data_IF_533617964548
#
_entry.id   IF_533617964548
#
_cell.length_a   1.000
_cell.length_b   1.000
_cell.length_c   1.000
_cell.angle_alpha   90.00
_cell.angle_beta   90.00
_cell.angle_gamma   90.00
#
_symmetry.space_group_name_H-M   'P 1'
#
loop_
_entity.id
_entity.type
_entity.pdbx_description
1 polymer ?
#
# COMPACT_ATOMS: atom_id res chain seq x y z
N UNK A 1 -23.68 -0.83 14.64
CA UNK A 1 -22.39 -0.15 14.42
C UNK A 1 -21.57 -1.46 13.34
N UNK A 2 -21.41 -0.76 12.11
CA UNK A 2 -20.65 -1.25 11.38
C UNK A 2 -18.96 -0.79 11.51
N UNK A 3 -18.75 -2.14 12.23
CA UNK A 3 -16.88 -2.16 11.97
C UNK A 3 -16.11 -2.31 11.25
N UNK A 4 -15.42 -1.94 10.89
CA UNK A 4 -14.26 -2.31 9.67
C UNK A 4 -14.35 -3.87 9.68
N UNK A 5 -14.97 -4.27 8.36
CA UNK A 5 -14.00 -5.86 8.46
C UNK A 5 -12.51 -6.18 8.04
N UNK A 6 -12.51 -7.04 8.40
CA UNK A 6 -10.96 -7.48 7.91
C UNK A 6 -10.55 -7.85 6.43
N UNK A 7 -9.81 -7.64 5.89
CA UNK A 7 -9.42 -7.73 4.77
C UNK A 7 -9.74 -8.94 4.17
N UNK A 8 -9.61 -10.01 4.82
CA UNK A 8 -9.72 -11.47 4.74
C UNK A 8 -11.04 -11.42 3.92
N UNK A 9 -11.87 -10.94 5.05
CA UNK A 9 -13.60 -11.15 4.55
C UNK A 9 -13.82 -10.34 3.37
N UNK A 10 -13.46 -9.56 2.43
CA UNK A 10 -13.39 -9.02 0.85
C UNK A 10 -12.69 -9.90 -0.48
N UNK A 11 -12.32 -11.50 0.36
CA UNK A 11 -11.85 -11.97 -0.81
C UNK A 11 -13.28 -12.84 -1.11
N UNK A 12 -13.95 -13.29 0.32
CA UNK A 12 -15.18 -14.43 0.15
C UNK A 12 -16.31 -13.12 -0.34
N UNK A 13 -16.28 -11.84 -0.41
CA UNK A 13 -17.60 -11.14 -0.51
C UNK A 13 -17.27 -9.83 -1.56
N UNK A 14 -16.64 -10.06 -2.83
CA UNK A 14 -15.84 -8.71 -3.76
C UNK A 14 -16.71 -7.61 -3.72
N UNK A 15 -18.06 -7.89 -3.74
CA UNK A 15 -18.63 -6.87 -4.14
C UNK A 15 -18.92 -5.79 -3.05
N UNK A 16 -18.75 -6.11 -1.37
CA UNK A 16 -18.83 -5.22 -0.64
C UNK A 16 -18.02 -4.46 -0.22
N UNK A 17 -16.60 -5.05 -0.83
CA UNK A 17 -15.29 -3.98 -0.66
C UNK A 17 -15.45 -2.70 -1.53
N UNK A 18 -16.42 -2.73 -2.49
CA UNK A 18 -16.22 -1.12 -3.26
C UNK A 18 -17.67 -0.53 -3.07
N UNK A 19 -18.64 -0.96 -1.86
CA UNK A 19 -19.85 -0.61 -1.47
C UNK A 19 -19.89 0.02 -0.13
N UNK A 20 -18.85 0.04 0.58
CA UNK A 20 -18.36 0.29 1.91
C UNK A 20 -17.25 0.69 1.93
N UNK A 21 -17.21 1.62 2.91
CA UNK A 21 -15.89 2.65 3.40
C UNK A 21 -14.50 2.19 3.88
N UNK A 22 -14.26 0.93 3.39
CA UNK A 22 -13.21 -0.02 3.21
C UNK A 22 -11.82 0.78 3.86
N UNK A 23 -11.34 0.74 4.27
CA UNK A 23 -9.80 1.35 4.58
C UNK A 23 -9.14 1.11 3.35
N UNK A 24 -8.86 0.10 2.36
CA UNK A 24 -8.37 -0.69 1.62
C UNK A 24 -8.83 0.13 0.06
N UNK A 25 -10.26 0.69 0.12
CA UNK A 25 -10.66 0.89 -0.88
C UNK A 25 -10.44 2.87 -1.41
N UNK A 26 -10.08 3.16 -2.42
CA UNK A 26 -9.54 4.44 -2.57
C UNK A 26 -10.55 5.10 -3.88
N UNK A 27 -11.67 5.93 -3.65
CA UNK A 27 -11.95 6.68 -5.14
C UNK A 27 -10.96 6.93 -6.56
N UNK A 28 -9.70 7.13 -6.01
CA UNK A 28 -8.37 7.66 -7.57
C UNK A 28 -8.05 6.75 -7.37
N UNK A 29 -7.91 5.41 -6.91
CA UNK A 29 -7.49 4.46 -7.63
C UNK A 29 -8.56 4.05 -8.81
N UNK A 30 -7.75 3.20 -9.90
CA UNK A 30 -7.73 3.28 -10.99
C UNK A 30 -7.93 1.01 -11.26
N UNK A 31 -9.16 0.91 -10.57
CA UNK A 31 -9.40 -0.42 -10.83
C UNK A 31 -9.92 -1.36 -11.75
N UNK A 32 -9.35 -2.70 -11.95
CA UNK A 32 -9.74 -3.43 -13.17
C UNK A 32 -11.12 -3.12 -13.63
N UNK A 33 -11.09 -3.72 -14.95
CA UNK A 33 -12.90 -3.52 -15.16
C UNK A 33 -13.85 -4.75 -14.92
N UNK A 34 -12.94 -5.72 -14.46
CA UNK A 34 -13.81 -6.84 -13.93
C UNK A 34 -13.79 -7.22 -12.73
N UNK A 35 -13.90 -6.26 -12.00
CA UNK A 35 -13.43 -5.65 -10.07
C UNK A 35 -14.08 -6.70 -9.53
N UNK A 36 -15.48 -7.18 -10.01
CA UNK A 36 -16.69 -8.02 -8.96
C UNK A 36 -15.96 -9.43 -9.11
N UNK A 37 -15.52 -9.80 -9.47
CA UNK A 37 -14.34 -10.77 -9.57
C UNK A 37 -13.58 -10.94 -8.19
N UNK A 38 -12.92 -10.13 -7.93
CA UNK A 38 -11.82 -10.16 -6.66
C UNK A 38 -11.47 -8.39 -5.99
N UNK A 39 -11.48 -8.73 -5.04
CA UNK A 39 -11.14 -7.54 -4.23
C UNK A 39 -9.50 -7.08 -4.83
N UNK A 40 -9.56 -5.66 -5.04
CA UNK A 40 -7.92 -5.14 -5.03
C UNK A 40 -7.81 -4.26 -4.26
N UNK A 41 -6.84 -4.38 -3.36
CA UNK A 41 -6.40 -3.51 -2.68
C UNK A 41 -5.96 -2.17 -2.68
N UNK A 42 -6.13 -0.90 -2.48
CA UNK A 42 -5.50 0.39 -3.28
C UNK A 42 -4.36 0.75 -1.91
N UNK A 43 -4.64 0.35 -1.02
CA UNK A 43 -3.80 0.22 0.28
C UNK A 43 -3.51 -1.19 0.69
N UNK A 44 -1.86 -1.20 0.99
CA UNK A 44 -1.26 -2.32 1.47
C UNK A 44 -0.53 -2.46 2.91
N UNK A 45 -0.57 -3.56 3.59
CA UNK A 45 0.19 -3.36 4.61
C UNK A 45 1.53 -4.02 3.96
N UNK A 46 2.94 -2.96 4.44
CA UNK A 46 3.80 -3.30 4.38
C UNK A 46 4.71 -4.75 4.47
N UNK A 47 4.97 -5.24 3.30
CA UNK A 47 5.04 -7.25 3.59
C UNK A 47 6.37 -7.14 4.31
N UNK A 48 7.50 -6.66 4.14
CA UNK A 48 8.81 -6.64 4.64
C UNK A 48 8.59 -6.56 6.80
N UNK A 49 7.53 -6.82 6.59
CA UNK A 49 7.19 -6.18 8.53
C UNK A 49 7.00 -7.58 8.79
N UNK A 50 6.09 -8.98 7.98
CA UNK A 50 5.76 -9.92 8.28
C UNK A 50 7.13 -11.16 9.14
N UNK A 51 6.97 -11.63 10.14
CA UNK A 51 7.88 -12.44 11.16
C UNK A 51 8.53 -11.18 12.30
N UNK A 52 8.57 -9.92 11.91
CA UNK A 52 9.45 -9.16 12.85
C UNK A 52 8.64 -9.07 14.41
N UNK A 53 9.23 -9.22 15.08
CA UNK A 53 9.01 -9.41 16.67
C UNK A 53 7.94 -8.37 17.31
N UNK A 54 7.80 -7.22 17.08
CA UNK A 54 7.47 -6.38 17.92
C UNK A 54 8.09 -4.99 17.16
N UNK A 55 7.10 -3.99 17.28
CA UNK A 55 7.09 -2.73 16.23
C UNK A 55 8.38 -1.64 17.68
N UNK A 56 8.32 -1.99 18.75
CA UNK A 56 9.12 -1.89 19.64
C UNK A 56 10.48 -2.16 19.62
N UNK A 57 11.07 -3.11 18.51
CA UNK A 57 12.31 -3.32 18.05
C UNK A 57 12.70 -2.90 17.02
N UNK A 58 12.21 -1.71 16.35
CA UNK A 58 12.34 -1.63 15.15
C UNK A 58 13.41 -0.04 15.40
N UNK A 59 14.48 0.05 15.02
CA UNK A 59 15.56 1.03 15.10
C UNK A 59 14.81 2.56 14.81
N UNK A 60 13.82 2.79 13.97
CA UNK A 60 13.52 4.15 13.13
C UNK A 60 12.05 4.33 12.84
N UNK A 61 11.31 3.73 13.21
CA UNK A 61 9.57 3.93 13.79
C UNK A 61 9.17 5.15 12.90
N UNK A 62 9.88 5.79 13.15
CA UNK A 62 9.01 7.46 12.35
C UNK A 62 9.45 7.20 11.06
N UNK A 63 10.08 6.46 10.33
CA UNK A 63 10.59 6.21 8.71
C UNK A 63 10.16 5.24 8.77
N UNK A 64 10.37 3.95 8.99
CA UNK A 64 9.77 2.80 8.74
C UNK A 64 8.24 2.34 8.14
N UNK A 65 7.81 1.94 6.98
CA UNK A 65 6.85 1.91 6.42
C UNK A 65 5.96 1.16 6.97
N UNK A 66 4.31 1.45 7.46
CA UNK A 66 3.70 0.36 8.30
C UNK A 66 2.74 0.23 6.93
N UNK A 67 1.83 1.07 6.43
CA UNK A 67 1.12 0.63 5.45
C UNK A 67 1.44 1.87 4.20
N UNK A 68 0.71 1.88 2.91
CA UNK A 68 0.78 2.99 1.77
C UNK A 68 0.36 2.36 0.86
N UNK A 69 -0.13 3.12 0.11
CA UNK A 69 -0.60 3.41 -1.60
C UNK A 69 0.13 1.80 -2.26
N UNK A 70 -1.02 0.98 -2.98
CA UNK A 70 -0.49 -0.25 -3.84
C UNK A 70 -1.26 0.45 -4.79
N UNK A 71 -0.25 -0.13 -5.37
CA UNK A 71 -0.50 0.09 -7.59
C UNK A 71 -1.66 -1.03 -8.11
N UNK A 72 -2.22 -0.82 -8.71
CA UNK A 72 -3.56 -1.52 -9.27
C UNK A 72 -3.09 -1.77 -10.69
N UNK A 73 -3.60 -3.02 -11.31
CA UNK A 73 -3.03 -3.22 -12.73
C UNK A 73 -3.17 -2.46 -13.27
N UNK A 74 -4.56 -1.65 -13.68
CA UNK A 74 -4.91 -0.25 -14.43
C UNK A 74 -3.90 0.79 -14.39
N UNK A 75 -2.87 0.86 -13.39
CA UNK A 75 -2.29 1.93 -13.25
C UNK A 75 -0.55 1.90 -13.33
N UNK A 76 -0.80 1.00 -14.95
CA UNK A 76 0.83 1.18 -15.16
C UNK A 76 1.46 2.12 -15.56
N UNK A 77 1.06 3.40 -15.84
CA UNK A 77 1.65 4.60 -15.97
C UNK A 77 2.13 5.62 -15.08
N UNK A 78 1.33 4.82 -13.78
CA UNK A 78 1.57 5.85 -12.46
C UNK A 78 3.00 5.40 -11.72
N UNK A 79 3.83 7.24 -11.71
CA UNK A 79 4.92 6.57 -10.91
C UNK A 79 5.19 5.59 -9.20
N UNK A 80 5.69 5.16 -9.17
CA UNK A 80 6.64 5.08 -9.07
C UNK A 80 6.68 3.77 -10.52
N UNK A 81 7.19 4.32 -11.99
CA UNK A 81 6.79 3.05 -12.99
C UNK A 81 8.67 2.14 -13.00
N UNK A 82 8.80 1.10 -12.63
CA UNK A 82 9.43 0.27 -12.50
C UNK A 82 10.14 -0.84 -11.80
N UNK A 83 8.86 -1.37 -10.96
CA UNK A 83 8.51 -2.70 -10.23
C UNK A 83 8.14 -3.95 -11.39
N UNK A 84 8.90 -5.10 -11.12
CA UNK A 84 8.66 -6.12 -12.07
C UNK A 84 7.27 -6.79 -11.34
N UNK A 85 6.34 -7.20 -11.93
CA UNK A 85 4.86 -7.11 -10.95
C UNK A 85 4.09 -8.53 -11.47
N UNK A 86 3.92 -9.25 -10.88
CA UNK A 86 3.29 -10.65 -10.77
C UNK A 86 2.42 -10.68 -10.01
N UNK A 87 1.98 -9.88 -8.91
CA UNK A 87 0.70 -9.74 -7.80
C UNK A 87 0.27 -8.28 -7.35
N UNK A 88 -0.27 -7.82 -8.30
CA UNK A 88 -0.97 -6.27 -7.94
C UNK A 88 -2.38 -6.99 -7.46
N UNK A 89 -3.21 -5.93 -6.90
CA UNK A 89 -4.06 -5.31 -5.99
C UNK A 89 -4.37 -6.42 -4.50
N UNK A 90 -2.88 -7.31 -4.20
CA UNK A 90 -3.44 -7.79 -3.06
C UNK A 90 -2.81 -6.89 -1.71
N UNK A 91 -3.98 -6.71 -0.39
CA UNK A 91 -3.21 -6.17 1.00
C UNK A 91 -1.90 -6.34 1.07
N UNK A 92 -1.39 -5.85 0.18
CA UNK A 92 0.32 -5.79 0.40
C UNK A 92 1.14 -4.78 -0.35
N UNK A 93 1.92 -4.28 0.31
CA UNK A 93 2.69 -2.65 -0.23
C UNK A 93 4.39 -3.22 -0.08
N UNK A 94 5.29 -2.60 -0.88
CA UNK A 94 6.56 -2.30 -0.09
C UNK A 94 6.76 -1.13 -1.45
N UNK A 95 8.16 -1.02 -1.77
CA UNK A 95 8.47 -0.23 -2.73
C UNK A 95 8.13 -0.48 -4.17
N UNK A 96 8.60 -1.94 -4.64
CA UNK A 96 8.25 -2.09 -6.31
C UNK A 96 6.66 -1.90 -6.30
N UNK A 97 5.54 -1.53 -5.33
CA UNK A 97 3.93 -1.68 -5.42
C UNK A 97 3.70 -0.62 -4.98
N UNK A 98 4.33 1.00 -3.83
CA UNK A 98 4.23 1.83 -3.43
C UNK A 98 3.53 2.38 -5.33
N UNK A 99 2.62 3.38 -4.78
CA UNK A 99 2.07 4.26 -6.08
C UNK A 99 1.99 5.99 -5.51
N UNK A 100 2.35 6.38 -6.84
CA UNK A 100 2.18 8.15 -6.41
C UNK A 100 0.96 8.89 -6.87
N UNK A 101 -0.09 8.33 -6.75
CA UNK A 101 -1.53 8.25 -7.53
C UNK A 101 -1.65 10.00 -7.73
N UNK A 102 -1.96 10.95 -6.45
CA UNK A 102 -2.02 12.12 -6.69
C UNK A 102 -0.95 13.24 -7.34
N UNK A 103 -0.52 13.42 -8.43
CA UNK A 103 0.37 14.25 -9.63
C UNK A 103 1.68 13.64 -8.70
N UNK A 104 2.25 12.81 -8.50
CA UNK A 104 3.61 12.35 -8.14
C UNK A 104 3.46 11.72 -6.60
N UNK A 105 2.32 12.08 -5.90
CA UNK A 105 2.10 11.76 -4.50
C UNK A 105 1.52 10.91 -4.22
N UNK A 106 2.03 10.15 -3.59
CA UNK A 106 1.47 8.79 -2.36
C UNK A 106 1.29 9.09 -1.21
N UNK A 107 0.20 8.17 -0.34
CA UNK A 107 0.13 8.05 1.22
C UNK A 107 0.60 7.07 1.94
N UNK A 108 1.84 7.23 2.86
CA UNK A 108 2.75 6.10 4.05
C UNK A 108 2.45 6.81 4.97
N UNK A 109 1.86 5.70 5.76
CA UNK A 109 1.65 5.85 7.18
C UNK A 109 2.92 4.95 8.02
N UNK A 110 3.67 5.22 8.91
CA UNK A 110 4.81 5.06 9.41
C UNK A 110 4.58 3.94 10.77
N UNK A 111 5.44 3.30 11.26
CA UNK A 111 5.35 2.34 12.65
C UNK A 111 5.52 3.36 13.67
N UNK A 112 5.58 4.62 14.06
CA UNK A 112 5.54 5.61 14.89
C UNK A 112 4.09 5.88 14.72
N UNK A 113 2.91 5.81 13.72
CA UNK A 113 1.66 6.15 14.02
C UNK A 113 1.11 7.16 13.23
N UNK A 114 2.34 7.89 12.39
CA UNK A 114 2.36 9.33 11.40
C UNK A 114 1.95 8.98 9.88
N UNK A 115 1.10 9.83 9.14
CA UNK A 115 1.02 9.37 7.75
C UNK A 115 2.36 10.57 7.28
N UNK A 116 2.34 10.76 6.04
CA UNK A 116 2.94 11.50 4.74
C UNK A 116 2.60 11.57 3.66
N UNK A 117 2.45 12.96 3.41
CA UNK A 117 1.98 12.54 1.54
C UNK A 117 3.77 12.45 1.09
N UNK A 118 4.28 11.01 0.49
CA UNK A 118 5.83 10.97 0.14
C UNK A 118 5.25 11.32 -1.36
N UNK A 119 6.34 11.97 -2.02
CA UNK A 119 6.45 12.28 -3.24
C UNK A 119 7.43 11.29 -3.92
N UNK A 120 7.23 10.35 -4.68
CA UNK A 120 8.07 9.62 -5.42
C UNK A 120 7.67 9.33 -7.06
N UNK A 121 8.57 10.02 -7.94
CA UNK A 121 8.44 9.73 -9.30
C UNK A 121 9.28 8.72 -9.81
N UNK A 122 10.49 8.28 -9.39
CA UNK A 122 11.01 7.34 -9.63
C UNK A 122 10.88 6.37 -8.21
N UNK A 123 11.69 5.21 -8.89
CA UNK A 123 11.67 3.65 -7.94
C UNK A 123 13.23 4.43 -6.88
N UNK A 124 14.20 5.30 -7.53
CA UNK A 124 15.10 5.19 -6.28
C UNK A 124 14.65 6.66 -5.08
N UNK A 125 13.73 7.18 -5.75
CA UNK A 125 13.05 8.46 -4.28
C UNK A 125 12.08 7.57 -3.19
N UNK A 126 11.65 6.71 -3.84
CA UNK A 126 11.27 5.47 -2.68
C UNK A 126 11.79 4.61 -2.06
N UNK A 127 13.12 4.46 -2.77
CA UNK A 127 14.25 3.45 -1.98
C UNK A 127 15.39 4.45 -0.89
N UNK A 128 14.79 5.77 -0.93
CA UNK A 128 15.62 6.60 -0.20
C UNK A 128 15.34 6.20 1.56
N UNK A 129 16.24 5.38 2.26
CA UNK A 129 16.20 5.08 3.59
C UNK A 129 16.01 6.23 4.14
N UNK A 130 17.22 7.37 3.88
CA UNK A 130 16.97 8.83 4.48
C UNK A 130 15.56 9.12 4.65
N UNK A 131 14.37 8.98 4.12
CA UNK A 131 12.63 9.17 3.91
C UNK A 131 12.02 7.75 4.49
N UNK A 132 11.63 6.89 3.76
CA UNK A 132 11.42 5.84 3.78
C UNK A 132 12.15 4.37 4.05
N UNK A 133 11.90 3.48 4.80
CA UNK A 133 12.62 2.29 5.20
C UNK A 133 11.28 1.35 4.62
N UNK A 134 11.71 0.01 3.63
CA UNK A 134 10.60 -0.52 3.84
C UNK A 134 10.86 -1.60 4.42
N UNK A 135 12.48 -2.37 4.35
CA UNK A 135 12.83 -3.70 5.23
C UNK A 135 13.57 -3.10 6.23
N UNK A 136 13.19 -2.88 7.59
CA UNK A 136 13.96 -2.58 8.54
C UNK A 136 15.21 -3.42 8.78
N UNK A 137 15.39 -4.63 8.37
CA UNK A 137 16.21 -5.59 8.66
C UNK A 137 17.70 -5.35 7.82
N UNK A 138 17.43 -4.21 6.56
CA UNK A 138 18.45 -3.57 5.92
C UNK A 138 18.97 -1.96 5.90
#
# INVERSE_FOLDING_TARGET
LSGFLAASNYRSNPKGFYDKGSLFYSKAAKYPANKTASAYFAFGINSQLSGLPKLAALPYPSRTALFGEARLPDETKLPPSGGTMDSLGQPKVRDKRFVSRYNGVGIITFCDGHSEAFRATTQAEILDTNKVIWDPTK
#
